data_IF_610047835291
#
_entry.id   IF_610047835291
#
_cell.length_a   1.000
_cell.length_b   1.000
_cell.length_c   1.000
_cell.angle_alpha   90.00
_cell.angle_beta   90.00
_cell.angle_gamma   90.00
#
_symmetry.space_group_name_H-M   'P 1'
#
loop_
_entity.id
_entity.type
_entity.pdbx_description
1 polymer ?
#
# COMPACT_ATOMS: atom_id res chain seq x y z
N UNK A 1 -16.24 -28.43 -10.91
CA UNK A 1 -16.51 -28.21 -9.49
C UNK A 1 -15.58 -28.68 -8.96
N UNK A 2 -14.54 -29.74 -8.44
CA UNK A 2 -12.93 -30.31 -8.15
C UNK A 2 -11.90 -28.99 -8.25
N UNK A 3 -12.07 -28.63 -9.37
CA UNK A 3 -10.82 -27.14 -9.31
C UNK A 3 -11.15 -25.84 -8.78
N UNK A 4 -12.53 -25.84 -8.66
CA UNK A 4 -12.91 -24.77 -7.87
C UNK A 4 -12.72 -24.65 -6.21
N UNK A 5 -13.30 -25.72 -5.91
CA UNK A 5 -12.53 -26.53 -4.72
C UNK A 5 -11.36 -26.21 -4.12
N UNK A 6 -10.07 -26.61 -5.22
CA UNK A 6 -8.90 -26.23 -4.94
C UNK A 6 -8.43 -24.93 -5.14
N UNK A 7 -9.45 -24.38 -5.54
CA UNK A 7 -8.42 -22.88 -5.62
C UNK A 7 -8.79 -22.43 -4.21
N UNK A 8 -10.29 -22.64 -3.72
CA UNK A 8 -10.73 -22.04 -2.25
C UNK A 8 -9.80 -22.19 -1.54
N UNK A 9 -9.79 -23.62 -1.37
CA UNK A 9 -8.79 -24.55 -0.30
C UNK A 9 -7.45 -23.74 -0.24
N UNK A 10 -6.76 -23.29 -1.29
CA UNK A 10 -5.67 -22.70 -1.36
C UNK A 10 -5.96 -21.10 -0.66
N UNK A 11 -6.46 -20.94 -1.13
CA UNK A 11 -6.83 -19.25 -0.74
C UNK A 11 -6.91 -19.30 0.75
N UNK A 12 -7.74 -19.89 1.33
CA UNK A 12 -8.02 -20.23 2.68
C UNK A 12 -6.86 -20.68 3.72
N UNK A 13 -6.10 -21.52 3.18
CA UNK A 13 -4.82 -21.86 3.67
C UNK A 13 -3.81 -20.66 3.84
N UNK A 14 -4.04 -19.88 2.63
CA UNK A 14 -3.23 -18.89 2.34
C UNK A 14 -3.19 -17.72 3.41
N UNK A 15 -4.85 -17.65 3.68
CA UNK A 15 -5.07 -16.52 4.48
C UNK A 15 -4.65 -16.91 5.82
N UNK A 16 -5.01 -18.19 6.49
CA UNK A 16 -4.82 -18.48 7.64
C UNK A 16 -2.97 -18.50 7.46
N UNK A 17 -2.65 -19.07 6.96
CA UNK A 17 -0.85 -18.89 7.25
C UNK A 17 -0.17 -16.98 7.39
N UNK A 18 -0.72 -16.37 6.13
CA UNK A 18 -0.72 -15.11 6.82
C UNK A 18 -1.20 -14.42 8.00
N UNK A 19 -2.31 -14.64 8.76
CA UNK A 19 -2.69 -14.42 9.77
C UNK A 19 -1.96 -14.74 10.82
N UNK A 20 -1.49 -15.97 10.50
CA UNK A 20 -0.36 -16.66 11.77
C UNK A 20 0.65 -15.85 12.03
N UNK A 21 1.64 -15.36 10.04
CA UNK A 21 2.40 -15.04 10.07
C UNK A 21 2.41 -13.49 10.65
N UNK A 22 1.41 -12.91 10.74
CA UNK A 22 1.38 -11.02 10.56
C UNK A 22 1.86 -10.79 12.44
N UNK A 23 1.93 -11.65 13.47
CA UNK A 23 2.57 -11.36 14.57
C UNK A 23 4.08 -10.74 14.20
N UNK A 24 4.51 -11.73 13.47
CA UNK A 24 5.85 -11.96 13.32
C UNK A 24 6.31 -10.82 12.27
N UNK A 25 5.76 -10.56 10.94
CA UNK A 25 5.64 -9.51 10.03
C UNK A 25 5.61 -7.95 10.59
N UNK A 26 4.52 -7.75 11.96
CA UNK A 26 4.51 -6.45 12.61
C UNK A 26 6.18 -6.17 13.64
N UNK A 27 6.35 -7.48 14.24
CA UNK A 27 7.47 -7.74 15.17
C UNK A 27 9.26 -7.83 13.93
N UNK A 28 8.94 -7.98 12.83
CA UNK A 28 10.37 -7.40 12.18
C UNK A 28 10.40 -6.03 11.31
N UNK A 29 9.18 -5.80 11.62
CA UNK A 29 9.44 -4.21 11.44
C UNK A 29 10.02 -3.44 12.88
N UNK A 30 9.21 -3.60 14.18
CA UNK A 30 10.00 -3.23 15.30
C UNK A 30 11.16 -3.29 15.50
N UNK A 31 11.53 -4.94 15.14
CA UNK A 31 12.59 -4.90 15.31
C UNK A 31 13.97 -4.19 14.03
N UNK A 32 13.60 -3.80 13.14
CA UNK A 32 13.90 -2.91 12.20
C UNK A 32 13.97 -1.76 12.64
N UNK A 33 13.06 -1.39 12.65
CA UNK A 33 12.79 0.43 13.80
C UNK A 33 14.18 0.21 14.90
N UNK A 34 14.53 -0.68 15.67
CA UNK A 34 15.47 -0.47 16.37
C UNK A 34 16.68 0.43 15.68
N UNK A 35 17.00 -0.09 14.66
CA UNK A 35 17.85 0.63 13.55
C UNK A 35 17.84 1.55 13.00
N UNK A 36 16.48 1.86 12.05
CA UNK A 36 15.55 2.44 10.92
C UNK A 36 14.24 2.68 12.16
N UNK A 37 14.30 4.18 12.45
CA UNK A 37 13.09 4.52 13.54
C UNK A 37 11.70 4.69 12.73
N UNK A 38 12.00 5.07 11.04
CA UNK A 38 10.88 4.92 9.85
C UNK A 38 9.95 3.97 9.62
N UNK A 39 10.81 2.38 10.14
CA UNK A 39 10.15 1.40 9.61
C UNK A 39 9.02 1.24 11.35
N UNK A 40 9.18 1.77 12.60
CA UNK A 40 8.31 1.61 13.05
C UNK A 40 7.16 2.76 12.90
N UNK A 41 7.41 3.90 12.30
CA UNK A 41 6.37 4.66 11.77
C UNK A 41 5.39 3.95 11.32
N UNK A 42 3.49 4.80 11.37
CA UNK A 42 2.69 4.29 10.32
C UNK A 42 2.55 2.86 10.11
N UNK A 43 2.66 2.23 10.57
CA UNK A 43 2.51 0.38 11.05
C UNK A 43 0.98 0.40 11.01
N UNK A 44 0.19 0.99 11.20
CA UNK A 44 -0.98 0.98 11.45
C UNK A 44 -1.86 1.48 9.98
N UNK A 45 -1.09 1.65 9.07
CA UNK A 45 -2.00 2.03 7.65
C UNK A 45 -1.43 0.75 7.08
N UNK A 46 -0.73 -0.34 7.40
CA UNK A 46 -0.05 -1.29 6.81
C UNK A 46 -1.35 -2.36 7.31
N UNK A 47 -1.69 -2.51 8.51
CA UNK A 47 -2.61 -3.11 9.02
C UNK A 47 -4.37 -2.72 8.24
N UNK A 48 -4.40 -1.27 7.37
CA UNK A 48 -5.86 -0.73 7.02
C UNK A 48 -6.70 0.09 7.79
N UNK A 49 -5.82 0.47 8.74
CA UNK A 49 -6.51 2.12 9.76
C UNK A 49 -5.82 2.59 9.23
N UNK A 50 -6.43 3.15 8.24
CA UNK A 50 -6.32 4.80 6.98
C UNK A 50 -7.40 5.11 7.43
N UNK A 51 -7.50 6.70 7.30
CA UNK A 51 -8.81 8.12 7.11
C UNK A 51 -9.41 7.41 5.80
N UNK A 52 -10.56 7.48 5.71
CA UNK A 52 -11.18 7.78 4.72
C UNK A 52 -11.06 8.70 3.75
N UNK A 53 -10.69 8.82 2.44
CA UNK A 53 -10.07 9.98 1.45
C UNK A 53 -11.63 10.32 0.69
N UNK A 54 -11.92 11.51 0.72
CA UNK A 54 -13.25 11.72 0.40
C UNK A 54 -13.21 12.45 -0.90
N UNK A 55 -12.21 11.93 -1.66
CA UNK A 55 -11.93 12.12 -3.19
C UNK A 55 -11.86 11.41 -4.09
N UNK A 56 -12.01 10.97 -5.38
CA UNK A 56 -11.63 10.36 -6.03
C UNK A 56 -10.12 9.75 -6.55
N UNK A 57 -9.75 8.93 -6.10
CA UNK A 57 -8.24 8.29 -6.12
C UNK A 57 -8.04 7.41 -7.49
N UNK A 58 -6.94 8.05 -8.17
CA UNK A 58 -5.62 7.16 -8.50
C UNK A 58 -4.90 6.78 -7.84
N UNK A 59 -4.67 5.67 -8.10
CA UNK A 59 -3.97 4.46 -7.14
C UNK A 59 -2.95 4.34 -7.70
N UNK A 60 -1.20 4.28 -7.49
CA UNK A 60 -0.07 4.39 -8.05
C UNK A 60 1.00 3.23 -7.25
N UNK A 61 0.99 1.83 -7.44
CA UNK A 61 1.71 1.33 -6.25
C UNK A 61 3.32 1.04 -7.13
N UNK A 62 3.98 1.32 -6.08
CA UNK A 62 5.64 1.36 -6.48
C UNK A 62 6.06 0.59 -5.27
N UNK A 63 6.33 -0.60 -5.26
CA UNK A 63 7.58 -1.57 -4.43
C UNK A 63 8.50 -0.95 -3.58
N UNK A 64 9.11 -0.16 -4.67
CA UNK A 64 10.65 -0.02 -4.84
C UNK A 64 11.17 2.13 -4.91
N UNK A 65 12.10 2.71 -4.72
CA UNK A 65 12.79 3.91 -4.84
C UNK A 65 12.46 3.83 -6.68
N UNK A 66 13.26 2.53 -7.35
CA UNK A 66 13.58 2.37 -8.37
C UNK A 66 12.43 2.27 -9.16
N UNK A 67 11.03 1.26 -8.85
CA UNK A 67 9.84 1.57 -9.31
C UNK A 67 8.96 2.89 -9.33
N UNK A 68 9.30 3.73 -8.14
CA UNK A 68 8.88 4.87 -8.23
C UNK A 68 9.62 5.65 -9.20
N UNK A 69 10.48 6.09 -9.24
CA UNK A 69 11.67 7.07 -10.36
C UNK A 69 11.25 6.31 -11.87
N UNK A 70 10.99 5.37 -11.91
CA UNK A 70 10.59 4.58 -13.13
C UNK A 70 9.00 5.49 -13.63
N UNK A 71 8.09 5.71 -12.25
CA UNK A 71 6.76 6.02 -12.57
C UNK A 71 6.38 7.34 -12.50
N UNK A 72 7.60 7.99 -12.04
CA UNK A 72 7.35 9.64 -12.13
C UNK A 72 6.69 9.95 -13.35
N UNK A 73 6.96 9.69 -14.74
CA UNK A 73 6.59 10.46 -15.72
C UNK A 73 5.07 9.77 -16.42
N UNK A 74 4.63 9.14 -15.66
CA UNK A 74 2.87 8.40 -15.68
C UNK A 74 2.69 9.24 -14.46
N UNK A 75 2.86 9.32 -13.49
CA UNK A 75 2.54 10.05 -12.41
C UNK A 75 1.76 11.58 -12.95
N UNK A 76 3.18 12.28 -13.36
CA UNK A 76 3.11 13.32 -13.65
C UNK A 76 2.35 14.02 -14.67
N UNK A 77 2.11 12.96 -15.94
CA UNK A 77 1.21 12.49 -16.93
C UNK A 77 -0.38 12.41 -16.27
N UNK A 78 -0.61 11.58 -15.08
CA UNK A 78 -1.72 11.39 -14.52
C UNK A 78 -2.33 12.40 -13.20
N UNK A 79 -1.76 13.24 -13.09
CA UNK A 79 -1.69 14.64 -12.34
C UNK A 79 -2.03 15.37 -13.43
N UNK A 80 -1.34 15.91 -15.05
CA UNK A 80 -2.10 16.89 -15.55
C UNK A 80 -3.36 16.13 -16.01
N UNK A 81 -3.53 15.49 -16.24
CA UNK A 81 -4.82 14.59 -17.48
C UNK A 81 -6.16 14.24 -16.28
N UNK A 82 -6.23 14.41 -14.98
CA UNK A 82 -7.21 13.93 -14.05
C UNK A 82 -7.16 14.90 -12.69
N UNK A 83 -6.96 16.52 -13.56
CA UNK A 83 -6.98 17.11 -12.35
C UNK A 83 -8.07 17.32 -11.03
N UNK A 84 -9.61 16.71 -11.35
CA UNK A 84 -10.68 16.57 -10.75
C UNK A 84 -9.89 14.92 -9.15
N UNK A 85 -8.94 14.13 -9.91
CA UNK A 85 -8.50 12.97 -8.80
C UNK A 85 -7.54 13.39 -8.01
N UNK A 86 -7.34 12.70 -7.27
CA UNK A 86 -5.82 12.70 -6.29
C UNK A 86 -4.98 11.90 -6.54
N UNK A 87 -4.07 11.62 -6.79
CA UNK A 87 -3.23 10.75 -6.71
C UNK A 87 -2.68 10.17 -5.66
N UNK A 88 -2.47 8.76 -5.52
CA UNK A 88 -2.29 7.99 -3.64
C UNK A 88 -1.15 7.29 -4.84
N UNK A 89 0.53 7.53 -4.69
CA UNK A 89 1.21 6.62 -4.31
C UNK A 89 1.29 5.87 -3.22
N UNK A 90 1.60 4.55 -3.05
CA UNK A 90 1.93 3.67 -2.19
C UNK A 90 3.31 2.84 -2.35
N UNK A 91 4.19 2.92 -1.34
CA UNK A 91 5.19 2.20 -1.29
C UNK A 91 5.40 1.03 -0.03
N UNK A 92 6.39 0.41 -0.17
CA UNK A 92 6.33 -1.19 0.80
C UNK A 92 7.63 -0.35 1.81
N UNK A 93 8.71 0.40 1.62
CA UNK A 93 9.66 1.04 2.62
C UNK A 93 9.76 2.30 2.59
N UNK A 94 10.27 2.45 3.79
CA UNK A 94 11.11 4.09 4.05
C UNK A 94 11.68 4.98 3.28
N UNK A 95 12.47 4.12 2.79
CA UNK A 95 13.31 5.24 1.55
C UNK A 95 12.45 4.94 0.37
N UNK A 96 11.17 4.27 -0.58
CA UNK A 96 10.32 4.41 -1.33
C UNK A 96 9.68 5.89 -0.79
N UNK A 97 9.29 5.80 0.58
CA UNK A 97 8.00 6.61 1.36
C UNK A 97 8.76 7.97 1.03
N UNK A 98 10.18 8.04 1.71
CA UNK A 98 10.94 9.37 1.43
C UNK A 98 11.47 9.43 0.27
N UNK A 99 10.91 9.14 -0.77
CA UNK A 99 11.61 9.31 -2.69
C UNK A 99 10.29 10.39 -2.57
N UNK A 100 9.05 9.96 -2.45
CA UNK A 100 7.97 9.63 -3.04
C UNK A 100 7.52 11.81 -2.12
N UNK A 101 7.78 11.42 -0.61
CA UNK A 101 7.32 12.62 -0.26
C UNK A 101 8.51 13.95 -0.46
N UNK A 102 9.61 13.63 -0.67
CA UNK A 102 11.07 14.57 -1.57
C UNK A 102 10.18 15.22 -2.75
N UNK A 103 9.68 14.22 -3.32
CA UNK A 103 9.75 14.67 -5.08
C UNK A 103 8.51 15.45 -5.30
N UNK A 104 7.19 14.87 -4.75
CA UNK A 104 6.21 15.41 -4.93
C UNK A 104 5.16 16.30 -3.51
N UNK A 105 5.61 16.07 -2.21
CA UNK A 105 5.83 17.02 -1.17
C UNK A 105 3.83 16.83 -1.22
N UNK A 106 2.79 18.15 -1.53
CA UNK A 106 1.62 17.87 -0.75
C UNK A 106 1.09 17.52 -2.08
N UNK A 107 1.41 17.24 -3.45
CA UNK A 107 0.81 17.51 -4.66
C UNK A 107 -0.08 15.82 -4.81
N UNK A 108 1.02 15.26 -3.87
CA UNK A 108 0.45 13.41 -4.13
C UNK A 108 0.61 13.05 -2.85
N UNK A 109 -0.92 12.34 -2.29
CA UNK A 109 -0.88 11.34 -0.83
C UNK A 109 -0.12 10.52 -1.05
N UNK A 110 0.59 10.09 -0.05
CA UNK A 110 1.75 8.87 0.25
C UNK A 110 0.86 8.00 1.19
N UNK A 111 0.96 6.81 1.28
CA UNK A 111 0.68 5.27 2.25
C UNK A 111 1.45 4.43 1.73
N UNK A 112 1.80 3.92 3.07
CA UNK A 112 2.19 2.38 2.97
C UNK A 112 1.36 1.17 2.67
N UNK A 113 1.84 0.54 1.89
CA UNK A 113 1.34 -0.45 0.93
C UNK A 113 0.59 -1.58 2.18
N UNK A 114 -0.64 -1.83 2.43
CA UNK A 114 -1.11 -2.20 3.17
C UNK A 114 -0.57 -4.20 3.26
N UNK A 115 -0.40 -4.75 4.59
CA UNK A 115 -0.33 -6.73 4.48
C UNK A 115 -0.97 -6.83 3.67
N UNK A 116 -0.82 -7.58 2.91
CA UNK A 116 -1.48 -8.78 1.71
C UNK A 116 -2.49 -9.90 2.49
N UNK A 117 -3.41 -9.35 3.06
CA UNK A 117 -4.50 -10.15 4.01
C UNK A 117 -5.87 -9.62 3.58
N UNK A 118 -6.75 -10.82 3.58
CA UNK A 118 -7.96 -10.53 3.16
C UNK A 118 -8.67 -9.51 3.57
N UNK A 119 -8.78 -9.42 4.95
CA UNK A 119 -9.47 -7.84 5.98
C UNK A 119 -8.54 -7.05 5.95
N UNK A 120 -7.52 -6.67 5.59
CA UNK A 120 -6.69 -5.84 5.84
C UNK A 120 -6.60 -5.15 4.68
N UNK A 121 -6.60 -5.59 3.14
CA UNK A 121 -7.06 -4.92 2.18
C UNK A 121 -8.16 -4.68 1.75
N UNK A 122 -9.12 -5.33 2.51
CA UNK A 122 -10.25 -4.78 1.61
C UNK A 122 -10.95 -3.50 2.69
N UNK A 123 -10.28 -3.61 3.63
CA UNK A 123 -10.23 -2.31 4.86
C UNK A 123 -9.89 -1.29 4.15
N UNK A 124 -8.66 -1.67 3.52
CA UNK A 124 -7.60 -0.71 2.88
C UNK A 124 -8.35 0.09 1.97
N UNK A 125 -8.83 -0.54 0.78
CA UNK A 125 -9.54 -0.66 -0.45
C UNK A 125 -10.82 0.20 0.02
N UNK A 126 -11.62 -0.15 0.69
CA UNK A 126 -12.88 0.41 1.68
C UNK A 126 -12.77 1.90 1.47
N UNK A 127 -11.42 2.37 2.67
CA UNK A 127 -11.00 3.82 2.59
C UNK A 127 -10.57 4.53 2.13
N UNK A 128 -10.15 4.03 0.84
CA UNK A 128 -9.41 4.67 0.06
C UNK A 128 -10.66 5.17 -1.34
N UNK A 129 -10.85 3.90 -1.98
CA UNK A 129 -12.03 3.82 -2.60
C UNK A 129 -11.78 4.48 -4.31
N UNK A 130 -10.46 3.71 -4.75
CA UNK A 130 -9.93 4.13 -5.85
C UNK A 130 -10.71 3.68 -7.25
N UNK A 131 -10.96 5.14 -7.84
CA UNK A 131 -11.40 4.86 -9.50
C UNK A 131 -10.60 3.83 -10.07
N UNK A 132 -9.36 3.63 -9.99
CA UNK A 132 -8.55 2.97 -10.45
C UNK A 132 -6.94 2.64 -9.73
N UNK A 133 -6.70 1.51 -9.82
CA UNK A 133 -5.54 0.98 -9.84
C UNK A 133 -4.05 0.60 -10.73
N UNK A 134 -3.21 1.28 -10.56
CA UNK A 134 -1.98 0.85 -11.57
C UNK A 134 -0.59 0.34 -10.98
#
# INVERSE_FOLDING_TARGET
>A
MRVLYLLSMNRTLYSLVGYLLLPIMVLRLLIKGLKTPAYRQRIFERLGFISKIPVPIIWVHCVSVGEFRAATVLIDQLIKSYPDHRLLVTTTTPTGSQAVLEHYQSEVLHLYFPFDLPWVVNRYIKQINPAICL
#
